data_IF_563951239446
#
_entry.id   IF_563951239446
#
_cell.length_a   1.000
_cell.length_b   1.000
_cell.length_c   1.000
_cell.angle_alpha   90.00
_cell.angle_beta   90.00
_cell.angle_gamma   90.00
#
_symmetry.space_group_name_H-M   'P 1'
#
loop_
_entity.id
_entity.type
_entity.pdbx_description
1 polymer ?
#
# COMPACT_ATOMS: atom_id res chain seq x y z
N UNK A 1 -9.18 -32.61 -5.43
CA UNK A 1 -8.64 -32.58 -4.69
C UNK A 1 -8.33 -31.12 -4.20
N UNK A 2 -8.76 -31.08 -2.61
CA UNK A 2 -8.30 -29.49 -2.17
C UNK A 2 -7.07 -29.61 -1.96
N UNK A 3 -6.33 -28.10 -2.80
CA UNK A 3 -5.48 -27.67 -2.75
C UNK A 3 -5.03 -26.89 -0.84
N UNK A 4 -4.24 -27.60 -0.14
CA UNK A 4 -4.25 -27.04 1.08
C UNK A 4 -3.13 -25.76 1.27
N UNK A 5 -3.24 -24.87 1.40
CA UNK A 5 -2.45 -23.60 1.18
C UNK A 5 -2.29 -22.72 2.62
N UNK A 6 -1.30 -22.73 3.01
CA UNK A 6 -0.75 -22.07 4.13
C UNK A 6 -0.19 -20.88 4.14
N UNK A 7 -0.31 -19.84 4.43
CA UNK A 7 -0.15 -18.77 3.85
C UNK A 7 0.84 -17.78 5.38
N UNK A 8 1.46 -17.64 5.89
CA UNK A 8 2.57 -17.48 7.64
C UNK A 8 3.12 -16.18 6.77
N UNK A 9 2.97 -15.60 5.78
CA UNK A 9 3.70 -14.00 5.17
C UNK A 9 3.82 -13.10 6.04
N UNK A 10 4.97 -12.85 6.68
CA UNK A 10 5.13 -11.55 7.38
C UNK A 10 4.52 -11.93 8.92
N UNK A 11 5.07 -13.14 9.30
CA UNK A 11 4.73 -13.44 10.75
C UNK A 11 6.03 -13.59 11.63
N UNK A 12 6.83 -12.85 11.14
CA UNK A 12 7.91 -12.61 11.92
C UNK A 12 8.75 -13.91 12.79
N UNK A 13 9.10 -15.03 11.62
CA UNK A 13 9.13 -16.35 12.20
C UNK A 13 10.77 -15.91 11.30
N UNK A 14 11.74 -16.67 12.42
CA UNK A 14 12.98 -16.84 12.35
C UNK A 14 13.44 -18.33 11.60
N UNK A 15 14.50 -18.97 11.91
CA UNK A 15 15.41 -19.59 11.39
C UNK A 15 14.95 -20.87 12.17
N UNK A 16 15.13 -20.49 13.68
CA UNK A 16 14.16 -21.66 14.83
C UNK A 16 12.70 -21.69 14.50
N UNK A 17 12.28 -21.03 14.42
CA UNK A 17 10.25 -21.14 13.75
C UNK A 17 10.37 -21.42 12.51
N UNK A 18 10.89 -21.80 11.59
CA UNK A 18 11.12 -22.31 10.31
C UNK A 18 12.03 -24.10 10.48
N UNK A 19 12.99 -24.50 11.39
CA UNK A 19 13.29 -25.19 11.82
C UNK A 19 12.19 -26.37 12.29
N UNK A 20 11.32 -25.72 13.81
CA UNK A 20 9.76 -26.05 13.90
C UNK A 20 9.13 -27.11 13.07
N UNK A 21 8.53 -25.79 12.29
CA UNK A 21 7.74 -25.83 11.08
C UNK A 21 7.68 -27.26 10.14
N UNK A 22 9.15 -26.99 10.10
CA UNK A 22 9.65 -28.46 9.19
C UNK A 22 9.78 -29.25 10.21
N UNK A 23 10.27 -29.48 11.56
CA UNK A 23 9.51 -30.84 12.63
C UNK A 23 8.11 -31.02 12.49
N UNK A 24 7.19 -29.80 12.52
CA UNK A 24 5.86 -30.14 12.66
C UNK A 24 5.36 -31.17 10.98
N UNK A 25 5.75 -30.61 10.16
CA UNK A 25 5.15 -30.99 8.69
C UNK A 25 6.29 -32.26 8.23
N UNK A 26 7.17 -32.87 9.39
CA UNK A 26 7.26 -34.44 9.25
C UNK A 26 6.73 -35.32 10.13
N UNK A 27 5.77 -34.82 11.14
CA UNK A 27 5.41 -35.81 12.27
C UNK A 27 3.85 -36.38 11.69
N UNK A 28 3.28 -35.44 10.90
CA UNK A 28 2.08 -35.68 10.17
C UNK A 28 2.26 -35.32 9.02
N UNK A 29 1.56 -36.50 8.07
CA UNK A 29 1.16 -36.26 6.39
C UNK A 29 0.21 -35.32 6.10
N UNK A 30 0.95 -34.27 6.51
CA UNK A 30 -0.04 -32.67 6.08
C UNK A 30 -0.62 -32.68 4.52
N UNK A 31 -2.05 -32.69 4.11
CA UNK A 31 -2.14 -32.30 2.83
C UNK A 31 -1.87 -31.18 2.32
N UNK A 32 -0.70 -30.23 3.31
CA UNK A 32 -0.32 -28.89 2.79
C UNK A 32 0.21 -28.94 1.61
N UNK A 33 -0.06 -28.40 0.39
CA UNK A 33 0.16 -28.38 -1.07
C UNK A 33 1.22 -27.03 -0.88
N UNK A 34 1.20 -25.57 -0.10
CA UNK A 34 1.44 -24.36 -0.71
C UNK A 34 1.65 -24.27 0.98
N UNK A 35 2.99 -23.60 1.15
CA UNK A 35 3.93 -22.91 1.95
C UNK A 35 3.84 -21.54 2.11
N UNK A 36 3.69 -20.51 1.69
CA UNK A 36 4.18 -18.81 2.05
C UNK A 36 4.86 -18.37 3.37
N UNK A 37 5.88 -18.33 3.17
CA UNK A 37 6.79 -17.98 4.36
C UNK A 37 7.25 -16.49 4.00
N UNK A 38 7.01 -16.12 3.08
CA UNK A 38 7.27 -14.52 2.25
C UNK A 38 7.67 -13.62 3.37
N UNK A 39 7.98 -12.64 3.55
CA UNK A 39 8.07 -11.08 4.59
C UNK A 39 8.89 -11.77 5.44
N UNK A 40 8.98 -13.02 5.69
CA UNK A 40 9.74 -13.19 7.18
C UNK A 40 11.71 -13.71 7.02
N UNK A 41 12.64 -13.88 8.17
CA UNK A 41 13.74 -14.40 8.25
C UNK A 41 13.89 -15.69 8.48
N UNK A 42 13.43 -16.87 7.51
CA UNK A 42 13.12 -18.08 8.00
C UNK A 42 14.81 -18.37 7.79
N UNK A 43 16.20 -17.94 7.84
CA UNK A 43 16.97 -18.61 8.16
C UNK A 43 17.78 -19.40 7.30
N UNK A 44 19.10 -20.06 6.87
CA UNK A 44 19.19 -21.12 5.97
C UNK A 44 19.17 -22.59 6.49
N UNK A 45 19.10 -22.75 7.79
CA UNK A 45 18.75 -23.46 8.23
C UNK A 45 17.37 -24.63 8.07
N UNK A 46 16.30 -23.37 8.51
CA UNK A 46 15.14 -23.32 8.41
C UNK A 46 14.32 -23.38 6.62
N UNK A 47 15.35 -22.66 5.84
CA UNK A 47 14.68 -23.36 4.37
C UNK A 47 15.68 -24.78 3.41
N UNK A 48 16.62 -24.90 4.42
CA UNK A 48 17.60 -26.33 4.17
C UNK A 48 16.32 -27.42 4.72
N UNK A 49 15.73 -27.85 5.66
CA UNK A 49 14.60 -28.30 6.23
C UNK A 49 13.44 -28.19 5.50
N UNK A 50 12.64 -27.23 5.46
CA UNK A 50 11.57 -27.31 4.50
C UNK A 50 11.55 -27.64 3.34
N UNK A 51 12.78 -27.19 2.45
CA UNK A 51 13.52 -27.66 1.39
C UNK A 51 13.12 -28.95 1.00
N UNK A 52 14.21 -29.59 1.60
CA UNK A 52 13.43 -31.15 1.94
C UNK A 52 12.71 -32.09 1.86
N UNK A 53 11.45 -31.21 2.80
CA UNK A 53 10.16 -31.44 2.26
C UNK A 53 9.50 -31.70 0.88
N UNK A 54 10.28 -30.65 0.01
CA UNK A 54 9.56 -30.84 -1.16
C UNK A 54 10.11 -32.37 -1.94
N UNK A 55 11.39 -32.95 -1.88
CA UNK A 55 12.26 -33.94 -2.02
C UNK A 55 11.73 -35.25 -2.20
N UNK A 56 10.72 -35.19 -1.02
CA UNK A 56 10.18 -36.29 -0.11
C UNK A 56 8.85 -36.61 -0.48
N UNK A 57 9.07 -38.40 -1.53
CA UNK A 57 7.85 -38.87 -1.78
C UNK A 57 6.53 -39.24 -1.32
N UNK A 58 6.87 -39.06 0.33
CA UNK A 58 5.95 -39.22 1.47
C UNK A 58 5.57 -37.96 1.82
N UNK A 59 5.89 -36.56 1.49
CA UNK A 59 5.67 -35.31 1.98
C UNK A 59 5.50 -34.33 0.76
N UNK A 60 3.88 -34.03 0.89
CA UNK A 60 3.10 -33.50 -0.68
C UNK A 60 3.45 -31.81 -0.77
N UNK A 61 4.49 -31.08 -0.31
CA UNK A 61 4.35 -30.07 -0.23
C UNK A 61 5.00 -29.77 -1.76
N UNK A 62 4.61 -29.30 -2.09
CA UNK A 62 4.45 -29.04 -4.01
C UNK A 62 5.43 -27.55 -4.15
N UNK A 63 4.62 -26.33 -3.10
CA UNK A 63 5.67 -24.89 -3.29
C UNK A 63 5.79 -24.44 -2.12
N UNK A 64 6.95 -23.60 -1.90
CA UNK A 64 7.35 -22.95 -0.68
C UNK A 64 7.45 -21.44 -1.25
N UNK A 65 7.29 -20.72 -0.51
CA UNK A 65 7.56 -19.19 -1.07
C UNK A 65 8.70 -18.69 0.13
N UNK A 66 9.87 -18.31 -0.05
CA UNK A 66 10.28 -17.43 0.88
C UNK A 66 10.70 -16.43 0.90
N UNK A 67 10.70 -15.71 -0.35
CA UNK A 67 11.25 -14.28 -0.79
C UNK A 67 9.60 -13.50 -0.84
N UNK A 68 9.91 -11.96 -0.53
CA UNK A 68 10.76 -11.66 -0.08
C UNK A 68 11.32 -12.25 1.79
N UNK A 69 12.77 -12.21 1.72
CA UNK A 69 13.37 -12.87 3.12
C UNK A 69 14.40 -11.79 3.66
N UNK A 70 14.45 -11.67 4.93
CA UNK A 70 15.68 -11.00 5.46
C UNK A 70 15.25 -10.06 7.17
N UNK A 71 16.45 -9.50 7.82
CA UNK A 71 16.23 -9.51 9.03
C UNK A 71 15.22 -8.07 9.17
N UNK A 72 15.18 -7.60 7.95
CA UNK A 72 13.91 -6.23 8.09
C UNK A 72 12.90 -7.01 8.31
N UNK A 73 12.68 -8.10 7.73
CA UNK A 73 11.27 -8.39 8.31
C UNK A 73 10.68 -9.16 9.82
N UNK A 74 11.76 -8.79 10.46
CA UNK A 74 11.63 -9.30 11.73
C UNK A 74 11.44 -7.76 12.86
N UNK A 75 11.27 -6.66 11.78
CA UNK A 75 10.84 -5.36 12.62
C UNK A 75 9.66 -5.79 12.66
N UNK A 76 8.73 -5.10 13.83
CA UNK A 76 7.38 -5.62 14.49
C UNK A 76 6.46 -4.28 13.16
N UNK A 77 4.84 -4.82 13.06
CA UNK A 77 4.00 -3.35 12.53
C UNK A 77 4.56 -3.59 11.24
N UNK A 78 3.61 -2.42 10.20
CA UNK A 78 3.54 -2.28 9.55
C UNK A 78 4.80 -1.98 8.46
N UNK A 79 5.52 -0.87 9.62
CA UNK A 79 6.78 -0.15 8.88
C UNK A 79 7.56 -1.44 8.37
N UNK A 80 7.96 -2.07 8.37
CA UNK A 80 8.16 -3.60 7.89
C UNK A 80 8.24 -3.11 6.47
N UNK A 81 7.11 -3.03 6.01
CA UNK A 81 6.66 -2.98 4.28
C UNK A 81 6.86 -1.71 3.96
N UNK A 82 7.97 -0.65 4.59
CA UNK A 82 7.97 0.69 3.57
C UNK A 82 8.55 0.57 2.42
N UNK A 83 7.84 1.52 1.85
CA UNK A 83 8.27 2.01 0.26
C UNK A 83 8.54 3.26 0.25
N UNK A 84 9.22 3.53 -0.35
CA UNK A 84 10.05 5.02 -0.78
C UNK A 84 8.81 5.18 -2.31
N UNK A 85 8.05 6.18 -2.28
CA UNK A 85 7.37 7.03 -3.26
C UNK A 85 7.87 7.86 -3.76
N UNK A 86 7.48 8.00 -5.49
CA UNK A 86 7.87 8.83 -6.54
C UNK A 86 7.25 9.07 -6.96
N UNK A 87 6.44 10.70 -6.93
CA UNK A 87 6.39 11.60 -8.07
C UNK A 87 6.17 11.14 -9.16
N UNK A 88 5.25 10.94 -10.11
CA UNK A 88 5.41 11.19 -11.34
C UNK A 88 5.16 12.58 -12.52
N UNK A 89 6.09 12.90 -12.40
CA UNK A 89 6.07 14.18 -12.93
C UNK A 89 5.09 14.75 -14.00
N UNK A 90 5.03 13.30 -15.05
CA UNK A 90 4.36 13.12 -16.05
C UNK A 90 2.56 13.42 -16.06
N UNK A 91 2.63 13.11 -14.78
CA UNK A 91 0.74 13.30 -13.91
C UNK A 91 0.10 14.44 -13.31
N UNK A 92 1.47 15.36 -12.89
CA UNK A 92 0.98 16.36 -12.20
C UNK A 92 0.38 17.64 -13.13
N UNK A 93 -0.48 17.91 -12.06
CA UNK A 93 -1.53 18.95 -12.88
C UNK A 93 -0.53 20.38 -12.56
N UNK A 94 -0.89 21.28 -13.76
CA UNK A 94 -0.18 22.60 -13.73
C UNK A 94 -0.02 23.58 -12.92
N UNK A 95 -1.55 23.26 -12.06
CA UNK A 95 -1.07 24.40 -10.58
C UNK A 95 -0.83 23.86 -9.30
N UNK A 96 -0.07 22.63 -9.44
CA UNK A 96 0.70 22.21 -8.72
C UNK A 96 1.36 22.44 -8.07
N UNK A 97 2.85 22.57 -7.74
CA UNK A 97 4.10 22.97 -7.60
C UNK A 97 4.66 22.09 -6.93
N UNK A 98 5.91 21.56 -6.98
CA UNK A 98 6.91 20.30 -6.61
C UNK A 98 8.06 21.07 -5.90
N UNK A 99 8.42 20.81 -4.86
CA UNK A 99 9.58 20.88 -3.87
C UNK A 99 10.34 19.93 -2.86
N UNK A 100 11.11 20.24 -2.05
CA UNK A 100 11.79 19.23 -1.32
C UNK A 100 12.05 18.21 -2.25
N UNK A 101 13.21 18.45 -3.31
CA UNK A 101 13.39 16.74 -3.97
C UNK A 101 12.15 16.26 -4.83
N UNK A 102 11.01 17.09 -4.86
CA UNK A 102 9.79 16.33 -5.39
C UNK A 102 9.10 15.56 -4.00
N UNK A 103 9.09 15.85 -3.38
CA UNK A 103 8.64 15.51 -1.90
C UNK A 103 7.44 15.69 -1.44
N UNK A 104 7.38 17.28 -1.42
CA UNK A 104 6.58 18.22 -1.34
C UNK A 104 5.82 18.66 -2.53
N UNK A 105 4.38 18.85 -2.40
CA UNK A 105 3.48 18.87 -3.51
C UNK A 105 2.53 20.17 -2.36
N UNK A 106 2.56 21.53 -3.44
CA UNK A 106 1.81 22.33 -2.98
C UNK A 106 1.05 22.92 -3.95
N UNK A 107 -0.34 23.33 -3.93
CA UNK A 107 -1.71 23.44 -5.01
C UNK A 107 -1.25 25.12 -5.09
N UNK A 108 -0.90 25.72 -5.65
CA UNK A 108 -0.33 27.42 -6.00
C UNK A 108 -1.62 27.73 -7.31
N UNK A 109 -2.26 29.19 -7.11
CA UNK A 109 -2.42 29.57 -8.52
C UNK A 109 -1.77 29.62 -9.85
N UNK A 110 -0.24 30.10 -10.01
CA UNK A 110 0.37 29.60 -10.98
C UNK A 110 0.70 28.83 -11.62
N UNK A 111 0.12 28.82 -13.33
CA UNK A 111 0.75 27.51 -14.05
C UNK A 111 2.49 27.53 -13.93
N UNK A 112 2.39 26.10 -13.44
CA UNK A 112 3.55 25.77 -13.28
C UNK A 112 4.01 25.18 -14.51
N UNK A 113 5.21 25.17 -15.03
CA UNK A 113 5.83 24.74 -16.15
C UNK A 113 6.18 23.23 -16.08
N UNK A 114 5.19 22.31 -16.58
CA UNK A 114 5.91 21.24 -17.05
C UNK A 114 5.60 20.65 -18.74
N UNK A 115 6.25 20.02 -19.28
CA UNK A 115 6.03 19.08 -20.36
C UNK A 115 4.76 18.68 -20.83
N UNK A 116 4.38 18.96 -21.90
CA UNK A 116 3.05 18.58 -22.21
C UNK A 116 2.92 16.83 -22.33
N UNK A 117 1.57 16.10 -21.53
CA UNK A 117 1.87 14.57 -21.65
C UNK A 117 0.32 14.04 -21.48
N UNK A 118 0.12 13.23 -22.17
CA UNK A 118 -1.42 12.48 -22.34
C UNK A 118 -1.48 12.25 -20.50
N UNK A 119 -0.62 11.48 -20.16
CA UNK A 119 -0.93 11.58 -18.67
C UNK A 119 -1.41 12.26 -17.76
N UNK A 120 -1.03 13.64 -18.23
CA UNK A 120 -1.55 14.61 -17.03
C UNK A 120 -2.82 15.19 -16.81
N UNK A 121 -2.93 15.40 -15.40
CA UNK A 121 -4.17 15.90 -15.17
C UNK A 121 -4.48 17.05 -15.34
N UNK A 122 -5.58 17.63 -16.24
CA UNK A 122 -5.36 18.95 -16.60
C UNK A 122 -6.70 19.70 -15.73
N UNK A 123 -7.64 19.58 -15.35
CA UNK A 123 -8.79 20.08 -15.02
C UNK A 123 -8.38 20.29 -12.99
N UNK A 124 -8.43 18.96 -12.75
CA UNK A 124 -8.36 18.49 -11.22
C UNK A 124 -7.14 18.68 -10.53
N UNK A 125 -6.79 18.89 -9.57
CA UNK A 125 -5.36 19.45 -9.06
C UNK A 125 -5.00 17.78 -8.48
N UNK A 126 -4.63 17.10 -9.11
CA UNK A 126 -4.33 15.70 -8.97
C UNK A 126 -2.97 15.59 -9.54
N UNK A 127 -2.32 14.17 -8.72
CA UNK A 127 -1.45 13.85 -9.88
C UNK A 127 -1.05 12.05 -8.84
N UNK A 128 -0.35 10.95 -10.06
CA UNK A 128 0.11 9.95 -9.38
C UNK A 128 2.03 10.38 -8.80
N UNK A 129 1.78 8.84 -8.08
CA UNK A 129 3.29 8.52 -8.02
C UNK A 129 3.23 7.51 -9.41
N UNK A 130 4.72 7.31 -9.26
CA UNK A 130 5.66 6.06 -10.46
C UNK A 130 5.33 5.14 -10.20
N UNK A 131 4.87 4.87 -9.06
CA UNK A 131 5.05 3.42 -8.36
C UNK A 131 4.03 2.54 -8.60
N UNK A 132 4.12 1.59 -9.30
CA UNK A 132 3.26 0.45 -9.62
C UNK A 132 2.79 -0.52 -8.40
N UNK A 133 2.23 -0.58 -7.26
CA UNK A 133 1.93 -1.74 -6.38
C UNK A 133 1.72 -2.56 -6.68
N UNK A 134 2.18 -4.05 -6.13
CA UNK A 134 1.48 -5.47 -6.93
C UNK A 134 1.60 -6.36 -5.95
N UNK A 135 2.49 -5.77 -4.54
CA UNK A 135 2.51 -6.71 -3.69
C UNK A 135 2.64 -5.81 -1.87
N UNK A 136 3.00 -5.98 -1.21
CA UNK A 136 3.14 -5.21 0.47
C UNK A 136 3.58 -4.07 -0.06
N UNK A 137 3.14 -2.61 0.49
CA UNK A 137 3.61 -1.72 0.54
C UNK A 137 3.22 -0.46 1.66
N UNK A 138 3.97 0.43 2.73
CA UNK A 138 3.26 1.22 3.21
C UNK A 138 4.09 2.48 3.20
N UNK A 139 2.97 3.67 3.11
CA UNK A 139 4.20 4.64 3.39
C UNK A 139 3.40 6.05 4.33
N UNK A 140 3.95 6.90 4.68
CA UNK A 140 3.11 8.11 5.65
C UNK A 140 3.39 8.94 4.68
N UNK A 141 2.43 10.35 4.96
CA UNK A 141 2.07 11.07 4.17
C UNK A 141 1.48 12.37 5.29
N UNK A 142 2.61 13.53 5.46
CA UNK A 142 1.85 14.37 6.12
C UNK A 142 1.36 15.56 5.25
N UNK A 143 0.15 16.49 5.84
CA UNK A 143 -0.45 17.71 4.94
C UNK A 143 -1.03 18.61 5.83
N UNK A 144 -0.84 19.96 4.51
CA UNK A 144 -1.79 21.21 5.95
C UNK A 144 -3.17 21.47 4.24
N UNK A 145 -3.93 21.72 5.16
CA UNK A 145 -5.00 22.55 4.57
C UNK A 145 -6.13 21.13 4.47
N UNK A 146 -6.67 20.57 3.15
CA UNK A 146 -7.13 19.95 2.41
C UNK A 146 -6.53 19.04 1.38
N UNK A 147 -6.92 17.71 1.68
CA UNK A 147 -6.36 16.89 0.68
C UNK A 147 -6.71 15.73 0.83
N UNK A 148 -6.21 14.46 -0.30
CA UNK A 148 -7.11 13.06 -0.57
C UNK A 148 -5.94 12.57 -0.62
N UNK A 149 -5.15 11.47 0.34
CA UNK A 149 -4.87 10.18 -0.29
C UNK A 149 -5.21 9.27 -0.68
N UNK A 150 -4.84 9.19 -1.43
CA UNK A 150 -5.61 8.20 -2.77
C UNK A 150 -4.64 7.01 -3.09
N UNK A 151 -5.25 5.91 -3.58
CA UNK A 151 -4.69 4.93 -4.32
C UNK A 151 -5.61 4.77 -5.40
N UNK A 152 -5.09 4.26 -6.77
CA UNK A 152 -6.13 4.36 -7.80
C UNK A 152 -5.60 3.54 -9.01
N UNK A 153 -5.94 2.64 -10.00
CA UNK A 153 -5.34 1.94 -11.29
C UNK A 153 -4.97 2.89 -11.93
N UNK A 154 -4.39 2.86 -13.14
CA UNK A 154 -3.38 3.99 -13.88
C UNK A 154 -4.48 4.50 -14.69
N UNK A 155 -5.85 3.55 -14.99
CA UNK A 155 -6.41 3.87 -16.30
C UNK A 155 -7.52 4.95 -16.00
N UNK A 156 -7.44 5.76 -15.09
CA UNK A 156 -8.54 6.78 -14.06
C UNK A 156 -8.27 7.73 -15.14
N UNK A 157 -9.59 8.17 -15.92
CA UNK A 157 -9.21 9.63 -16.85
C UNK A 157 -8.96 10.45 -15.73
N UNK A 158 -7.89 11.46 -17.14
CA UNK A 158 -6.89 12.49 -16.61
C UNK A 158 -7.38 13.83 -17.04
N UNK A 159 -8.53 14.01 -18.08
CA UNK A 159 -8.83 14.96 -18.95
C UNK A 159 -10.51 15.60 -18.92
N UNK A 160 -10.50 16.84 -18.62
CA UNK A 160 -12.30 17.42 -18.60
C UNK A 160 -12.12 17.72 -17.08
N UNK A 161 -13.37 17.76 -16.67
CA UNK A 161 -13.84 18.00 -15.44
C UNK A 161 -14.84 16.99 -15.21
N UNK A 162 -14.66 15.99 -15.38
CA UNK A 162 -15.63 14.33 -15.72
C UNK A 162 -15.38 13.76 -13.83
N UNK A 163 -16.70 13.72 -13.41
CA UNK A 163 -16.55 13.19 -11.49
C UNK A 163 -15.89 11.99 -12.02
N UNK A 164 -15.41 11.20 -13.15
CA UNK A 164 -14.73 9.85 -13.01
C UNK A 164 -13.46 10.00 -13.23
N UNK A 165 -12.37 11.43 -13.52
CA UNK A 165 -11.77 12.00 -13.22
C UNK A 165 -11.17 11.83 -11.78
N UNK A 166 -11.93 12.22 -10.85
CA UNK A 166 -11.58 12.34 -9.39
C UNK A 166 -11.50 11.16 -8.46
N UNK A 167 -10.66 11.41 -7.63
CA UNK A 167 -10.41 10.01 -6.86
C UNK A 167 -11.59 10.08 -5.68
N UNK A 168 -11.95 8.65 -5.74
CA UNK A 168 -12.59 8.37 -4.64
C UNK A 168 -14.00 8.34 -5.08
N UNK A 169 -13.91 8.88 -6.23
CA UNK A 169 -15.43 9.42 -7.50
C UNK A 169 -15.84 8.38 -8.36
N UNK A 170 -14.71 7.50 -8.49
CA UNK A 170 -14.93 6.15 -9.74
C UNK A 170 -14.53 4.97 -8.73
N UNK A 171 -14.80 3.72 -9.20
CA UNK A 171 -14.86 2.73 -8.82
C UNK A 171 -12.85 2.09 -9.14
N UNK A 172 -12.35 3.16 -9.60
CA UNK A 172 -10.93 3.15 -9.90
C UNK A 172 -9.59 3.42 -9.09
N UNK A 173 -10.86 3.76 -7.93
CA UNK A 173 -9.51 4.77 -6.95
C UNK A 173 -10.12 4.67 -5.48
N UNK A 174 -9.92 4.91 -4.31
CA UNK A 174 -9.82 4.57 -3.26
C UNK A 174 -9.34 6.29 -2.43
N UNK A 175 -10.00 6.56 -1.59
CA UNK A 175 -9.64 7.90 -0.73
C UNK A 175 -9.91 8.07 0.68
N UNK A 176 -8.85 8.88 1.18
CA UNK A 176 -8.91 9.35 2.61
C UNK A 176 -9.04 10.86 2.07
N UNK A 177 -9.80 11.46 2.48
CA UNK A 177 -10.16 12.74 2.59
C UNK A 177 -9.63 13.10 3.95
N UNK A 178 -8.85 14.00 4.24
CA UNK A 178 -8.02 15.19 5.05
C UNK A 178 -8.17 15.97 5.32
N UNK A 179 -8.35 17.10 6.51
CA UNK A 179 -8.37 18.48 6.70
C UNK A 179 -7.26 18.63 8.25
N UNK A 180 -7.24 20.03 8.30
CA UNK A 180 -6.75 20.36 9.51
C UNK A 180 -7.42 19.59 10.77
N UNK A 181 -8.25 19.08 11.05
CA UNK A 181 -9.04 18.81 12.07
C UNK A 181 -8.48 17.16 12.16
N UNK A 182 -7.36 16.61 11.10
CA UNK A 182 -7.32 14.90 10.98
C UNK A 182 -8.11 14.56 9.47
N UNK A 183 -8.05 13.08 9.68
CA UNK A 183 -8.95 12.54 8.74
C UNK A 183 -9.82 12.52 8.90
N UNK A 184 -10.81 12.46 7.70
CA UNK A 184 -12.72 12.18 7.98
C UNK A 184 -13.45 11.67 7.69
N UNK A 185 -13.28 10.78 6.20
CA UNK A 185 -13.70 9.99 5.64
C UNK A 185 -13.08 9.51 4.40
N UNK A 186 -13.57 8.02 4.19
CA UNK A 186 -12.91 7.47 3.16
C UNK A 186 -14.12 7.61 2.09
N UNK A 187 -13.36 7.10 0.57
CA UNK A 187 -14.17 7.21 -0.18
C UNK A 187 -14.14 6.86 -1.42
N UNK A 188 -14.91 5.98 -2.00
CA UNK A 188 -14.70 5.01 -3.09
C UNK A 188 -16.15 4.87 -3.75
N UNK A 189 -15.92 4.68 -5.36
CA UNK A 189 -17.39 4.80 -5.92
C UNK A 189 -18.35 6.02 -5.50
N UNK A 190 -18.04 7.03 -5.76
CA UNK A 190 -19.20 8.31 -4.65
C UNK A 190 -19.43 7.83 -3.41
N UNK A 191 -19.09 6.52 -2.79
CA UNK A 191 -19.55 6.79 -1.54
C UNK A 191 -18.31 6.94 -0.19
N UNK A 192 -19.18 7.98 0.32
CA UNK A 192 -18.87 8.33 1.59
C UNK A 192 -18.93 7.34 2.75
N UNK A 193 -17.71 7.07 3.57
CA UNK A 193 -18.13 6.69 4.68
C UNK A 193 -17.44 7.25 5.91
N UNK A 194 -17.81 7.65 7.08
CA UNK A 194 -17.31 8.30 7.82
C UNK A 194 -16.07 8.13 8.67
N UNK A 195 -15.20 8.61 9.42
CA UNK A 195 -14.30 7.81 9.79
C UNK A 195 -13.83 8.81 11.11
N UNK A 196 -14.23 7.99 12.46
CA UNK A 196 -14.03 8.65 13.58
C UNK A 196 -12.42 9.40 13.96
N UNK A 197 -12.69 10.28 14.55
CA UNK A 197 -11.10 10.08 14.90
C UNK A 197 -11.42 11.59 16.07
N UNK A 198 -10.95 11.18 17.05
CA UNK A 198 -11.36 12.68 18.11
C UNK A 198 -9.79 13.34 18.40
N UNK A 199 -8.71 13.18 17.76
CA UNK A 199 -7.45 13.48 18.02
C UNK A 199 -7.02 13.76 16.40
N UNK A 200 -6.19 15.58 16.60
CA UNK A 200 -6.18 16.02 15.59
C UNK A 200 -4.61 15.16 15.48
N UNK A 201 -4.20 14.68 14.17
CA UNK A 201 -3.19 14.82 13.63
C UNK A 201 -3.20 15.32 11.97
N UNK A 202 -2.13 15.36 11.42
CA UNK A 202 -1.74 15.90 10.31
C UNK A 202 -1.12 14.92 9.26
N UNK A 203 -0.83 13.81 9.84
CA UNK A 203 -0.57 12.30 9.39
C UNK A 203 -0.69 11.25 9.13
N UNK A 204 -0.81 10.74 8.43
CA UNK A 204 -1.78 9.79 8.04
C UNK A 204 -0.73 8.28 7.10
N UNK A 205 -0.59 7.35 7.74
CA UNK A 205 0.17 6.08 6.54
C UNK A 205 -1.21 5.54 6.00
N UNK A 206 -1.04 4.59 5.14
CA UNK A 206 -1.64 3.56 4.08
C UNK A 206 -0.52 2.44 3.92
N UNK A 207 -1.57 1.39 3.97
CA UNK A 207 -0.92 -0.35 3.78
C UNK A 207 -1.65 -0.56 2.85
N UNK A 208 -0.90 -1.09 2.00
CA UNK A 208 -1.46 -1.82 0.69
C UNK A 208 -0.86 -3.55 0.80
N UNK A 209 -2.01 -3.96 0.45
CA UNK A 209 -1.60 -6.18 0.52
C UNK A 209 -2.40 -6.07 -0.64
N UNK A 210 -1.71 -6.31 -1.83
CA UNK A 210 -2.17 -6.44 -2.98
C UNK A 210 -2.59 -7.46 -3.15
N UNK A 211 -1.84 -8.85 -3.10
CA UNK A 211 -2.41 -9.86 -2.66
C UNK A 211 -3.59 -10.83 -1.87
N UNK A 212 -3.53 -9.94 -1.19
CA UNK A 212 -4.52 -10.32 0.13
C UNK A 212 -6.08 -9.33 0.15
N UNK A 213 -5.84 -8.32 -1.44
CA UNK A 213 -6.85 -7.37 -1.48
C UNK A 213 -6.90 -6.45 -0.86
N UNK A 214 -5.90 -6.33 0.35
CA UNK A 214 -6.14 -5.08 1.38
C UNK A 214 -5.85 -3.49 1.23
N UNK A 215 -6.21 -2.75 1.20
CA UNK A 215 -6.20 -1.26 1.20
C UNK A 215 -6.66 -0.88 2.89
N UNK A 216 -5.85 -0.21 3.80
CA UNK A 216 -5.95 0.26 4.49
C UNK A 216 -5.51 1.99 4.91
N UNK A 217 -6.15 2.83 5.88
CA UNK A 217 -5.78 3.61 5.89
C UNK A 217 -5.87 4.09 7.57
N UNK A 218 -4.37 4.57 8.02
CA UNK A 218 -4.37 4.92 9.40
C UNK A 218 -3.78 6.39 10.03
N UNK A 219 -4.30 6.83 10.60
CA UNK A 219 -3.77 7.93 11.93
C UNK A 219 -2.78 7.69 12.32
N UNK A 220 -1.48 8.78 12.21
CA UNK A 220 -0.57 8.49 12.46
C UNK A 220 0.33 9.21 14.12
N UNK A 221 0.03 8.86 15.11
CA UNK A 221 -0.38 9.43 16.36
C UNK A 221 1.35 9.34 17.69
N UNK A 222 2.02 10.22 17.75
CA UNK A 222 3.34 9.87 18.54
C UNK A 222 3.96 8.56 18.22
N UNK A 223 4.10 8.25 17.11
CA UNK A 223 4.43 7.26 16.25
C UNK A 223 3.82 5.62 16.79
N UNK A 224 2.52 6.07 16.82
CA UNK A 224 1.68 4.68 17.24
C UNK A 224 0.43 4.52 15.65
N UNK A 225 0.26 3.64 14.94
CA UNK A 225 -1.04 3.60 14.24
C UNK A 225 -2.21 3.67 14.83
N UNK A 226 -2.97 4.45 14.57
CA UNK A 226 -4.61 4.14 14.91
C UNK A 226 -5.60 3.42 13.70
N UNK A 227 -5.87 2.97 13.17
CA UNK A 227 -6.84 2.38 12.33
C UNK A 227 -7.83 2.82 12.13
N UNK A 228 -8.16 3.69 10.70
CA UNK A 228 -9.41 4.49 10.77
C UNK A 228 -10.27 3.59 9.42
N UNK A 229 -9.71 2.93 8.48
CA UNK A 229 -10.88 2.40 7.54
C UNK A 229 -9.64 0.94 6.67
N UNK A 230 -10.55 -0.14 5.94
CA UNK A 230 -10.13 -1.13 5.95
C UNK A 230 -10.79 -1.43 4.49
N UNK A 231 -10.66 -1.31 2.87
CA UNK A 231 -11.23 -2.04 1.86
C UNK A 231 -10.62 -2.93 1.97
N UNK A 232 -11.81 -4.00 1.19
CA UNK A 232 -11.46 -5.39 1.04
C UNK A 232 -11.92 -5.86 -0.16
N UNK A 233 -11.44 -5.90 -1.57
CA UNK A 233 -11.34 -5.76 -2.73
C UNK A 233 -10.36 -6.97 -3.68
N UNK A 234 -10.63 -7.66 -4.89
CA UNK A 234 -9.53 -8.04 -5.36
C UNK A 234 -8.84 -6.80 -6.51
N UNK A 235 -8.15 -6.55 -6.24
CA UNK A 235 -7.44 -5.47 -7.14
C UNK A 235 -6.99 -5.93 -8.58
N UNK A 236 -7.40 -5.55 -9.56
CA UNK A 236 -7.37 -6.43 -10.77
C UNK A 236 -5.93 -5.95 -11.94
N UNK A 237 -5.32 -4.63 -11.59
CA UNK A 237 -4.16 -4.20 -11.71
C UNK A 237 -3.66 -3.92 -10.83
N UNK A 238 -2.08 -3.11 -11.28
CA UNK A 238 -1.28 -2.29 -10.32
C UNK A 238 -1.79 -0.97 -9.61
N UNK A 239 -1.49 -1.01 -8.31
CA UNK A 239 -2.19 0.31 -7.67
C UNK A 239 -1.34 1.15 -7.85
N UNK A 240 -1.41 2.68 -7.95
CA UNK A 240 -1.00 3.92 -7.99
C UNK A 240 -1.03 4.87 -6.56
N UNK A 241 -0.28 5.21 -5.77
CA UNK A 241 -0.45 6.06 -4.59
C UNK A 241 -0.68 7.48 -5.74
N UNK A 242 -1.57 8.55 -5.28
CA UNK A 242 -2.46 9.60 -5.70
C UNK A 242 -2.74 10.62 -4.73
N UNK A 243 -2.76 12.14 -5.14
CA UNK A 243 -2.84 13.07 -4.15
C UNK A 243 -3.76 14.04 -5.13
N UNK A 244 -4.63 14.31 -4.19
CA UNK A 244 -5.79 15.54 -4.91
C UNK A 244 -5.59 16.36 -3.74
N UNK A 245 -5.25 17.67 -4.25
CA UNK A 245 -4.75 18.81 -3.13
C UNK A 245 -5.92 20.32 -3.57
N UNK A 246 -6.43 20.36 -2.89
CA UNK A 246 -7.64 21.58 -2.20
C UNK A 246 -6.46 22.73 -2.31
N UNK A 247 -7.04 24.08 -2.56
CA UNK A 247 -6.66 25.23 -2.52
C UNK A 247 -5.71 25.50 -1.15
N UNK A 248 -4.55 26.46 -1.46
CA UNK A 248 -4.05 26.32 0.14
C UNK A 248 -3.37 25.30 0.89
N UNK A 249 -3.62 24.02 0.36
CA UNK A 249 -2.91 22.98 0.97
C UNK A 249 -1.93 22.35 0.29
N UNK A 250 -0.99 21.60 1.54
CA UNK A 250 -0.14 20.99 0.44
C UNK A 250 0.04 19.53 1.02
N UNK A 251 0.82 18.73 0.91
CA UNK A 251 1.15 17.24 0.72
C UNK A 251 2.60 17.06 0.87
N UNK A 252 2.86 15.89 1.79
CA UNK A 252 4.73 15.80 1.91
C UNK A 252 5.05 14.08 2.24
N UNK A 253 5.69 13.65 1.07
CA UNK A 253 5.94 12.35 1.81
C UNK A 253 7.16 12.07 2.23
N UNK A 254 6.65 11.24 2.99
CA UNK A 254 7.98 11.27 4.93
C UNK A 254 8.54 10.02 4.16
#
# INVERSE_FOLDING_TARGET
DVLCVCSLSGCLITDEGCTSLASALSFNPSHLRELDLSYNHPGDSGIKLLSAGLKDQGRRLDTLRVEPAGVRWLRPGLRKYSCQLTIDTNTVNTNLQLSDNNRKVTRVEEVQSYPDHPDRFDHWKQLLCRNGLTGRCYWEVEWSGRVYISVSYRRIGRKGNSEDCLFGINDQSWSLYCSNKGPHSVWHNNIKTSSSSSSVSNRAAVYVDCPAGTLSFYRVSSDTLIHLHTFNTTFTEALYPGFYIRPGSSVFLC
#
